data_IF_449262408766
#
_entry.id   IF_449262408766
#
_cell.length_a   1.000
_cell.length_b   1.000
_cell.length_c   1.000
_cell.angle_alpha   90.00
_cell.angle_beta   90.00
_cell.angle_gamma   90.00
#
_symmetry.space_group_name_H-M   'P 1'
#
loop_
_entity.id
_entity.type
_entity.pdbx_description
1 polymer ?
#
# COMPACT_ATOMS: atom_id res chain seq x y z
N UNK A 1 76.90 -34.83 14.66
CA UNK A 1 75.82 -35.15 15.69
C UNK A 1 74.71 -34.40 14.78
N UNK A 2 73.88 -34.57 14.17
CA UNK A 2 72.87 -34.72 13.40
C UNK A 2 71.75 -33.98 14.10
N UNK A 3 70.61 -32.82 14.47
CA UNK A 3 69.78 -32.50 15.27
C UNK A 3 69.14 -31.95 14.22
N UNK A 4 67.52 -32.84 14.20
CA UNK A 4 66.39 -32.73 13.22
C UNK A 4 65.60 -31.70 14.09
N UNK A 5 65.27 -30.68 13.44
CA UNK A 5 64.30 -30.04 14.07
C UNK A 5 63.37 -30.32 13.26
N UNK A 6 62.27 -31.19 14.77
CA UNK A 6 60.54 -30.65 14.02
C UNK A 6 59.95 -29.35 13.60
N UNK A 7 59.61 -28.83 12.59
CA UNK A 7 58.76 -28.13 12.25
C UNK A 7 57.30 -28.70 12.70
N UNK A 8 56.82 -28.16 13.81
CA UNK A 8 55.55 -28.42 13.86
C UNK A 8 54.66 -27.69 13.22
N UNK A 9 54.02 -27.65 11.85
CA UNK A 9 52.71 -26.98 11.31
C UNK A 9 51.26 -26.71 11.91
N UNK A 10 50.95 -26.13 12.81
CA UNK A 10 49.90 -25.67 13.18
C UNK A 10 48.98 -25.49 12.42
N UNK A 11 47.55 -26.23 12.12
CA UNK A 11 46.77 -26.17 11.35
C UNK A 11 45.76 -24.94 11.97
N UNK A 12 45.82 -23.62 11.47
CA UNK A 12 44.81 -22.96 12.12
C UNK A 12 43.52 -22.88 11.70
N UNK A 13 42.37 -23.96 11.95
CA UNK A 13 40.89 -23.66 11.21
C UNK A 13 40.84 -22.36 11.21
N UNK A 14 40.48 -21.56 10.57
CA UNK A 14 39.57 -20.53 10.28
C UNK A 14 38.34 -20.69 10.32
N UNK A 15 37.13 -21.33 11.54
CA UNK A 15 36.23 -21.26 11.29
C UNK A 15 35.12 -20.03 10.71
N UNK A 16 35.08 -19.71 9.44
CA UNK A 16 33.88 -18.51 9.16
C UNK A 16 33.06 -18.98 9.85
N UNK A 17 32.61 -17.95 10.53
CA UNK A 17 31.03 -17.40 10.91
C UNK A 17 30.74 -17.02 10.26
N UNK A 18 29.82 -17.59 9.25
CA UNK A 18 28.64 -17.17 8.28
C UNK A 18 27.37 -16.49 9.08
N UNK A 19 27.64 -15.32 9.67
CA UNK A 19 26.44 -14.49 10.16
C UNK A 19 25.66 -14.58 9.57
N UNK A 20 24.34 -15.32 10.04
CA UNK A 20 23.10 -15.50 9.38
C UNK A 20 22.30 -14.37 9.58
N UNK A 21 22.34 -14.31 8.00
CA UNK A 21 21.72 -12.55 7.43
C UNK A 21 20.33 -12.67 8.11
N UNK A 22 19.43 -12.45 8.98
CA UNK A 22 18.63 -12.24 9.74
C UNK A 22 18.00 -11.46 8.59
N UNK A 23 17.11 -12.35 7.73
CA UNK A 23 16.29 -11.64 7.06
C UNK A 23 14.75 -10.89 7.60
N UNK A 24 15.35 -9.74 6.98
CA UNK A 24 14.40 -8.50 8.06
C UNK A 24 13.42 -8.39 7.11
N UNK A 25 12.51 -8.92 8.57
CA UNK A 25 10.94 -8.53 8.27
C UNK A 25 10.02 -7.29 6.92
N UNK A 26 10.00 -6.95 6.07
CA UNK A 26 10.12 -5.85 5.07
C UNK A 26 8.76 -5.17 5.05
N UNK A 27 8.65 -3.89 5.85
CA UNK A 27 7.65 -3.16 6.20
C UNK A 27 7.75 -1.50 5.45
N UNK A 28 6.37 -1.54 4.53
CA UNK A 28 6.81 -0.41 3.64
C UNK A 28 5.00 0.14 4.26
N UNK A 29 5.63 1.19 5.29
CA UNK A 29 4.66 2.50 5.04
C UNK A 29 4.13 3.39 4.51
N UNK A 30 3.52 3.76 3.58
CA UNK A 30 2.97 5.14 2.87
C UNK A 30 1.68 6.18 3.62
N UNK A 31 1.93 7.37 3.03
CA UNK A 31 0.90 8.46 3.62
C UNK A 31 0.77 9.47 2.67
N UNK A 32 -0.04 9.77 2.37
CA UNK A 32 0.02 11.22 1.20
C UNK A 32 -0.19 12.55 1.71
N UNK A 33 0.73 13.49 1.09
CA UNK A 33 0.73 14.24 1.94
C UNK A 33 0.06 15.94 1.58
N UNK A 34 -0.60 15.36 0.63
CA UNK A 34 -1.01 16.10 -0.67
C UNK A 34 -1.06 16.15 -2.37
N UNK A 35 -1.66 16.66 -3.20
CA UNK A 35 -1.33 16.93 -4.69
C UNK A 35 -0.92 18.46 -5.30
N UNK A 36 -0.49 18.06 -6.05
CA UNK A 36 -0.16 19.43 -7.21
C UNK A 36 -1.37 19.71 -7.56
N UNK A 37 -1.82 21.48 -7.76
CA UNK A 37 -2.82 22.52 -8.47
C UNK A 37 -3.30 21.29 -9.38
N UNK A 38 -2.36 20.68 -10.31
CA UNK A 38 -3.18 20.22 -12.02
C UNK A 38 -4.06 18.67 -11.08
N UNK A 39 -3.20 18.21 -10.34
CA UNK A 39 -3.78 16.82 -9.84
C UNK A 39 -3.42 15.70 -10.25
N UNK A 40 -2.12 15.72 -10.86
CA UNK A 40 -1.52 14.77 -11.80
C UNK A 40 -0.31 14.20 -10.86
N UNK A 41 0.30 14.87 -9.90
CA UNK A 41 1.28 14.34 -9.21
C UNK A 41 0.69 14.05 -7.65
N UNK A 42 1.11 13.31 -7.03
CA UNK A 42 1.01 13.51 -5.34
C UNK A 42 2.24 13.82 -4.57
N UNK A 43 2.85 13.77 -3.74
CA UNK A 43 4.04 14.17 -2.61
C UNK A 43 3.19 13.19 -1.30
N UNK A 44 4.25 12.12 -1.14
CA UNK A 44 3.95 10.82 -0.27
C UNK A 44 5.03 11.02 0.37
N UNK A 45 4.88 10.45 1.88
CA UNK A 45 5.51 10.29 2.72
C UNK A 45 5.94 8.70 2.80
N UNK A 46 7.14 7.95 2.83
CA UNK A 46 6.92 6.62 3.00
C UNK A 46 7.95 6.64 3.69
N UNK A 47 7.60 5.71 4.88
CA UNK A 47 8.37 4.82 5.72
C UNK A 47 9.02 3.36 5.78
N UNK A 48 9.90 2.98 5.18
CA UNK A 48 10.68 1.50 5.07
C UNK A 48 11.51 1.28 6.29
N UNK A 49 11.00 0.52 6.48
CA UNK A 49 12.12 -0.61 7.45
C UNK A 49 13.27 -0.68 7.15
N UNK A 50 13.92 -1.16 6.02
CA UNK A 50 15.29 -1.00 5.76
C UNK A 50 16.24 0.26 5.47
N UNK A 51 15.22 1.06 4.61
CA UNK A 51 15.83 2.64 4.17
C UNK A 51 15.51 3.53 4.76
N UNK A 52 14.80 3.67 6.56
CA UNK A 52 14.18 4.57 6.90
C UNK A 52 12.92 5.24 5.93
N UNK A 53 13.07 6.82 6.95
CA UNK A 53 12.17 7.67 6.03
C UNK A 53 12.26 8.20 4.47
N UNK A 54 11.65 8.34 4.22
CA UNK A 54 11.52 9.42 3.21
C UNK A 54 9.97 9.88 1.85
N UNK A 55 10.15 11.27 1.65
CA UNK A 55 9.25 11.63 0.80
C UNK A 55 9.72 12.07 -0.84
N UNK A 56 8.97 11.06 -1.62
CA UNK A 56 8.91 11.24 -2.94
C UNK A 56 7.44 11.26 -3.82
N UNK A 57 7.82 12.47 -5.18
CA UNK A 57 6.67 12.12 -5.89
C UNK A 57 6.30 11.25 -6.75
N UNK A 58 5.31 11.13 -6.58
CA UNK A 58 4.38 10.00 -7.49
C UNK A 58 3.06 10.43 -8.63
N UNK A 59 3.37 10.39 -9.43
CA UNK A 59 2.58 10.24 -10.44
C UNK A 59 0.82 9.46 -9.76
N UNK A 60 -0.08 10.42 -10.32
CA UNK A 60 -1.44 9.71 -9.43
C UNK A 60 -1.89 8.71 -10.40
N UNK A 61 -1.99 9.09 -11.36
CA UNK A 61 -2.46 7.92 -12.31
C UNK A 61 -2.34 6.61 -12.54
N UNK A 62 -1.03 6.72 -12.25
CA UNK A 62 0.03 5.19 -12.49
C UNK A 62 0.44 4.91 -11.17
N UNK A 63 0.18 5.57 -9.95
CA UNK A 63 0.44 5.16 -8.11
C UNK A 63 2.15 4.97 -8.16
N UNK A 64 2.97 5.24 -9.04
CA UNK A 64 4.63 5.11 -9.65
C UNK A 64 5.11 6.13 -9.26
N UNK A 65 6.72 6.62 -9.20
CA UNK A 65 7.15 7.07 -8.63
C UNK A 65 7.14 8.26 -10.06
N UNK A 66 7.35 9.63 -10.06
CA UNK A 66 7.35 10.32 -11.22
C UNK A 66 8.39 10.18 -11.81
N UNK A 67 8.69 10.32 -13.26
CA UNK A 67 9.71 10.57 -14.07
C UNK A 67 10.93 11.27 -13.64
N UNK A 68 11.02 11.79 -12.99
CA UNK A 68 12.38 12.85 -12.25
C UNK A 68 12.31 12.65 -10.59
N UNK A 69 11.62 11.82 -10.32
CA UNK A 69 11.55 11.94 -9.05
C UNK A 69 12.68 11.27 -7.97
N UNK A 70 13.49 12.13 -7.32
CA UNK A 70 14.68 11.57 -6.57
C UNK A 70 13.55 11.17 -5.21
N UNK A 71 14.32 9.93 -4.12
CA UNK A 71 13.80 9.55 -2.51
C UNK A 71 14.43 10.88 -1.94
N UNK A 72 13.74 11.51 -1.12
CA UNK A 72 14.34 12.50 -0.58
C UNK A 72 14.01 12.05 0.98
N UNK A 73 15.49 11.67 1.65
CA UNK A 73 15.67 11.10 2.55
C UNK A 73 15.60 12.18 3.84
N UNK A 74 15.38 11.85 5.19
CA UNK A 74 14.74 13.24 6.34
C UNK A 74 14.72 12.46 7.93
N UNK A 75 15.11 13.07 8.75
CA UNK A 75 15.07 12.38 9.70
C UNK A 75 13.46 12.63 10.58
N UNK A 76 13.58 11.94 11.74
CA UNK A 76 12.05 12.79 12.54
C UNK A 76 12.03 14.16 13.05
N UNK A 77 13.07 14.73 13.31
CA UNK A 77 13.40 15.58 13.57
C UNK A 77 12.88 16.96 12.48
N UNK A 78 13.40 16.12 11.42
CA UNK A 78 13.32 17.28 10.67
C UNK A 78 12.33 17.22 9.58
N UNK A 79 11.23 16.29 10.16
CA UNK A 79 10.03 15.95 8.96
C UNK A 79 9.18 17.37 8.59
N UNK A 80 8.85 18.23 9.97
CA UNK A 80 8.19 19.60 9.40
C UNK A 80 8.44 20.51 8.40
N UNK A 81 9.98 20.48 8.89
CA UNK A 81 10.71 21.60 7.84
C UNK A 81 11.10 20.75 6.13
N UNK A 82 11.39 19.92 6.45
CA UNK A 82 10.98 18.83 5.37
C UNK A 82 9.84 18.74 4.33
N UNK A 83 8.81 19.05 4.70
CA UNK A 83 7.72 18.82 4.14
C UNK A 83 6.93 19.90 3.64
N UNK A 84 7.08 21.49 4.50
CA UNK A 84 6.99 22.52 4.32
C UNK A 84 7.66 22.53 2.74
N UNK A 85 9.12 22.75 2.56
CA UNK A 85 10.09 23.15 1.82
C UNK A 85 9.79 22.24 0.47
N UNK A 86 9.37 20.50 0.61
CA UNK A 86 8.80 20.22 -0.65
C UNK A 86 7.75 20.12 -0.96
N UNK A 87 6.58 20.54 -0.11
CA UNK A 87 5.38 21.12 -0.60
C UNK A 87 5.61 22.48 -1.41
N UNK A 88 6.52 23.25 -0.81
CA UNK A 88 6.64 24.51 -1.79
C UNK A 88 7.60 24.21 -3.43
N UNK A 89 8.84 23.56 -3.02
CA UNK A 89 9.23 22.96 -4.29
C UNK A 89 8.53 22.49 -5.65
N UNK A 90 7.49 21.54 -4.86
CA UNK A 90 6.97 20.38 -5.77
C UNK A 90 5.23 21.14 -6.13
N UNK A 91 5.04 22.48 -5.70
CA UNK A 91 3.90 23.25 -5.92
C UNK A 91 2.58 22.55 -5.26
N UNK A 92 2.96 21.72 -4.27
CA UNK A 92 1.80 20.39 -3.81
C UNK A 92 0.42 21.78 -2.97
N UNK A 93 -0.36 22.41 -3.36
CA UNK A 93 -1.49 23.05 -3.34
C UNK A 93 -2.85 22.75 -2.54
N UNK A 94 -3.14 21.36 -3.21
CA UNK A 94 -4.53 20.47 -2.42
C UNK A 94 -3.75 19.83 -1.49
N UNK A 95 -4.36 19.75 -0.10
CA UNK A 95 -3.69 19.02 0.28
C UNK A 95 -4.40 17.78 0.77
N UNK A 96 -5.59 17.87 -0.15
CA UNK A 96 -6.31 16.48 0.07
C UNK A 96 -7.01 16.62 1.36
N UNK A 97 -8.36 15.43 1.01
CA UNK A 97 -9.03 15.15 2.78
C UNK A 97 -8.51 13.32 2.51
N UNK A 98 -8.62 12.78 3.72
CA UNK A 98 -8.80 12.01 4.41
C UNK A 98 -9.93 11.27 4.29
N UNK A 99 -10.93 10.16 4.02
CA UNK A 99 -11.98 10.02 4.37
C UNK A 99 -12.37 8.57 3.67
N UNK A 100 -13.08 7.64 4.51
CA UNK A 100 -13.84 6.75 4.25
C UNK A 100 -15.58 6.97 3.64
N UNK A 101 -15.60 8.40 3.31
CA UNK A 101 -17.30 8.44 3.27
C UNK A 101 -16.93 9.75 1.83
N UNK A 102 -18.00 9.53 0.98
CA UNK A 102 -18.44 10.66 0.31
C UNK A 102 -18.56 12.11 0.19
N UNK A 103 -18.16 13.18 -0.04
CA UNK A 103 -18.29 14.76 -0.25
C UNK A 103 -19.27 14.77 0.86
N UNK A 104 -20.48 14.60 0.26
CA UNK A 104 -21.98 14.30 0.67
C UNK A 104 -22.56 13.35 1.94
N UNK A 105 -21.22 13.19 2.44
CA UNK A 105 -21.33 12.02 3.58
C UNK A 105 -22.70 10.89 3.23
N UNK A 106 -23.02 10.36 1.99
CA UNK A 106 -24.05 9.65 1.86
C UNK A 106 -23.63 8.18 1.11
N UNK A 107 -22.42 7.95 1.00
CA UNK A 107 -21.97 6.82 0.88
C UNK A 107 -20.83 6.79 1.46
N UNK A 108 -20.54 5.05 2.08
CA UNK A 108 -19.14 4.96 2.85
C UNK A 108 -18.85 3.78 2.00
N UNK A 109 -17.34 4.06 1.48
CA UNK A 109 -16.30 2.97 1.38
C UNK A 109 -15.67 2.39 2.48
N UNK A 110 -15.64 0.76 1.44
CA UNK A 110 -14.83 -0.45 2.62
C UNK A 110 -14.24 -1.38 1.31
N UNK A 111 -13.36 -2.30 1.92
CA UNK A 111 -12.77 -3.02 1.23
C UNK A 111 -13.04 -4.80 2.07
N UNK A 112 -13.32 -5.43 0.99
CA UNK A 112 -13.84 -6.69 1.01
C UNK A 112 -12.75 -7.80 -0.03
N UNK A 113 -12.22 -8.69 0.42
CA UNK A 113 -11.20 -9.39 -0.03
C UNK A 113 -12.32 -10.43 -0.68
N UNK A 114 -11.87 -10.49 -1.68
CA UNK A 114 -12.85 -11.88 -2.39
C UNK A 114 -11.77 -12.51 -3.42
N UNK A 115 -11.24 -13.82 -3.18
CA UNK A 115 -10.12 -14.56 -4.13
C UNK A 115 -8.90 -13.71 -4.25
N UNK A 116 -8.79 -13.71 -5.26
CA UNK A 116 -7.65 -13.01 -5.73
C UNK A 116 -7.39 -11.32 -5.92
N UNK A 117 -8.29 -10.97 -5.14
CA UNK A 117 -8.45 -9.52 -5.62
C UNK A 117 -9.09 -8.88 -4.11
N UNK A 118 -8.67 -7.75 -3.38
CA UNK A 118 -9.69 -6.58 -2.96
C UNK A 118 -10.20 -5.74 -3.81
N UNK A 119 -11.73 -6.20 -3.29
CA UNK A 119 -12.64 -5.37 -3.99
C UNK A 119 -12.80 -4.04 -3.20
N UNK A 120 -12.94 -2.84 -3.62
CA UNK A 120 -13.36 -1.56 -3.18
C UNK A 120 -15.15 -1.32 -3.17
N UNK A 121 -15.60 -1.61 -2.21
CA UNK A 121 -16.97 -1.47 -2.02
C UNK A 121 -17.37 -0.31 -1.65
N UNK A 122 -19.11 0.11 -2.14
CA UNK A 122 -19.36 1.24 -1.65
C UNK A 122 -20.64 1.26 -1.48
N UNK A 123 -21.35 2.00 -0.30
CA UNK A 123 -22.47 1.72 0.30
C UNK A 123 -23.44 2.91 0.23
N UNK A 124 -24.40 3.09 -0.58
CA UNK A 124 -25.71 4.12 -0.16
C UNK A 124 -26.54 3.80 1.03
N UNK A 125 -26.15 3.23 2.24
CA UNK A 125 -27.03 2.79 3.11
C UNK A 125 -27.86 1.76 2.70
N UNK A 126 -28.80 2.12 1.52
CA UNK A 126 -29.31 0.90 0.99
C UNK A 126 -29.13 -0.13 -0.08
N UNK A 127 -27.93 0.01 -1.06
CA UNK A 127 -27.09 -0.71 -1.89
C UNK A 127 -25.99 -0.84 -1.14
N UNK A 128 -25.24 -1.96 -1.52
CA UNK A 128 -23.97 -2.18 -1.64
C UNK A 128 -23.81 -1.88 -3.37
N UNK A 129 -22.72 -1.51 -3.43
CA UNK A 129 -21.88 -1.49 -5.24
C UNK A 129 -19.85 -1.31 -5.02
N UNK A 130 -20.04 -1.68 -6.13
CA UNK A 130 -18.70 -2.12 -6.45
C UNK A 130 -18.06 -0.94 -7.42
N UNK A 131 -16.82 -0.64 -6.91
CA UNK A 131 -15.91 0.83 -7.25
C UNK A 131 -14.87 0.59 -7.93
N UNK A 132 -14.01 -0.64 -7.49
CA UNK A 132 -13.09 -1.47 -8.39
C UNK A 132 -12.29 -2.38 -7.50
N UNK A 133 -11.63 -2.88 -8.17
CA UNK A 133 -11.00 -3.98 -7.88
C UNK A 133 -9.39 -3.71 -8.00
N UNK A 134 -8.45 -4.17 -6.76
CA UNK A 134 -7.26 -4.17 -6.68
C UNK A 134 -6.79 -5.61 -6.87
N UNK A 135 -5.73 -6.10 -7.77
CA UNK A 135 -5.30 -7.09 -7.64
C UNK A 135 -4.52 -7.47 -6.77
N UNK A 136 -4.88 -8.86 -5.85
CA UNK A 136 -3.84 -8.89 -4.32
C UNK A 136 -2.46 -9.53 -5.11
N UNK A 137 -1.47 -9.00 -4.39
CA UNK A 137 0.29 -10.02 -4.91
C UNK A 137 0.14 -11.35 -4.62
N UNK A 138 0.71 -12.54 -5.31
CA UNK A 138 1.02 -13.48 -5.09
C UNK A 138 2.27 -13.63 -4.60
N UNK A 139 2.80 -14.82 -3.80
CA UNK A 139 3.93 -14.77 -3.83
C UNK A 139 4.53 -16.12 -5.05
N UNK A 140 5.39 -16.02 -5.69
CA UNK A 140 5.99 -16.92 -6.53
C UNK A 140 6.23 -18.08 -6.02
N UNK A 141 6.53 -18.30 -5.39
CA UNK A 141 7.58 -19.56 -4.70
C UNK A 141 5.91 -20.22 -3.92
N UNK A 142 5.58 -19.39 -2.90
CA UNK A 142 4.45 -20.51 -2.42
C UNK A 142 3.00 -20.58 -2.55
N UNK A 143 3.03 -19.48 -3.94
CA UNK A 143 1.67 -19.80 -4.86
C UNK A 143 0.68 -18.56 -3.71
N UNK A 144 1.47 -18.00 -2.07
CA UNK A 144 0.09 -17.91 -1.70
C UNK A 144 -0.27 -16.59 -2.02
N UNK A 145 -1.60 -15.65 -1.66
CA UNK A 145 -1.63 -14.54 -1.85
C UNK A 145 -1.16 -13.73 -0.91
N UNK A 146 -1.40 -12.10 -1.32
CA UNK A 146 -1.60 -11.30 0.01
C UNK A 146 -3.31 -11.10 0.75
N UNK A 147 -2.55 -11.10 2.04
CA UNK A 147 -4.03 -10.46 2.58
C UNK A 147 -4.26 -8.98 2.47
N UNK A 148 -5.54 -8.44 2.09
CA UNK A 148 -5.47 -6.99 1.22
C UNK A 148 -6.24 -6.90 2.59
N UNK A 149 -5.62 -4.87 3.09
CA UNK A 149 -6.28 -4.00 3.81
C UNK A 149 -6.34 -2.90 2.48
N UNK A 150 -8.12 -1.94 3.14
CA UNK A 150 -7.78 -0.75 2.94
C UNK A 150 -7.23 0.17 3.95
N UNK A 151 -6.42 0.51 3.73
CA UNK A 151 -5.74 1.59 4.75
C UNK A 151 -5.99 2.82 4.67
N UNK A 152 -6.33 3.26 4.13
CA UNK A 152 -6.88 5.00 3.70
C UNK A 152 -7.18 5.17 2.33
N UNK A 153 -8.42 5.99 2.42
CA UNK A 153 -8.96 6.98 0.77
C UNK A 153 -8.72 8.40 0.93
N UNK A 154 -7.28 9.04 -0.05
CA UNK A 154 -7.14 10.38 0.38
C UNK A 154 -7.97 10.66 -1.24
N UNK A 155 -8.87 12.22 -1.11
CA UNK A 155 -9.67 12.70 -1.66
C UNK A 155 -8.77 13.83 -2.56
N UNK A 156 -8.87 14.06 -3.85
CA UNK A 156 -8.62 15.26 -4.21
C UNK A 156 -9.40 16.81 -3.52
N UNK A 157 -9.63 17.70 -3.25
CA UNK A 157 -10.63 18.68 -2.73
C UNK A 157 -11.94 18.74 -3.43
N UNK A 158 -11.36 18.89 -5.32
CA UNK A 158 -12.34 19.38 -5.87
C UNK A 158 -13.75 17.36 -5.99
N UNK A 159 -13.37 16.29 -4.92
CA UNK A 159 -13.97 14.98 -5.08
C UNK A 159 -14.03 14.12 -6.25
N UNK A 160 -13.11 14.31 -7.16
CA UNK A 160 -13.33 13.62 -8.28
C UNK A 160 -12.39 12.44 -8.57
N UNK A 161 -11.41 12.60 -7.53
CA UNK A 161 -10.01 11.42 -7.64
C UNK A 161 -9.81 11.02 -6.48
N UNK A 162 -10.38 9.73 -6.04
CA UNK A 162 -9.79 9.12 -4.72
C UNK A 162 -8.32 8.29 -4.93
N UNK A 163 -7.31 8.26 -4.17
CA UNK A 163 -6.44 7.20 -4.19
C UNK A 163 -6.10 6.75 -3.02
N UNK A 164 -6.28 5.42 -3.13
CA UNK A 164 -6.55 4.44 -2.58
C UNK A 164 -5.01 4.05 -1.63
N UNK A 165 -5.09 4.03 -0.49
CA UNK A 165 -4.05 3.17 -0.15
C UNK A 165 -4.22 1.93 0.71
N UNK A 166 -3.46 0.77 -0.03
CA UNK A 166 -3.57 -0.65 0.41
C UNK A 166 -2.63 -1.21 0.97
N UNK A 167 -3.07 -1.72 1.92
CA UNK A 167 -2.04 -2.15 2.40
C UNK A 167 -1.77 -3.90 2.02
N UNK A 168 -1.13 -4.53 1.72
CA UNK A 168 -0.64 -5.95 1.43
C UNK A 168 0.13 -6.95 2.14
N UNK A 169 -0.13 -7.69 3.41
CA UNK A 169 0.93 -8.10 3.37
C UNK A 169 0.49 -9.86 3.08
N UNK A 170 2.05 -10.24 2.86
CA UNK A 170 2.29 -11.39 2.61
C UNK A 170 2.65 -12.32 3.82
N UNK A 171 2.01 -13.56 3.83
CA UNK A 171 2.52 -14.82 5.11
C UNK A 171 3.66 -15.43 4.46
N UNK A 172 4.39 -15.47 4.15
CA UNK A 172 5.85 -16.25 3.85
C UNK A 172 6.91 -17.20 5.05
N UNK A 173 7.90 -17.73 4.26
CA UNK A 173 9.14 -17.80 5.26
C UNK A 173 9.41 -16.39 5.66
N UNK A 174 9.29 -15.25 5.41
CA UNK A 174 10.04 -13.76 5.80
C UNK A 174 8.18 -13.02 5.45
N UNK A 175 7.64 -12.30 6.52
CA UNK A 175 6.51 -11.41 6.72
C UNK A 175 6.84 -10.10 6.06
N UNK A 176 6.06 -9.85 4.83
CA UNK A 176 6.31 -8.74 4.30
C UNK A 176 5.10 -7.60 4.48
N UNK A 177 4.99 -6.44 4.83
CA UNK A 177 3.73 -5.71 4.58
C UNK A 177 3.86 -4.15 3.76
N UNK A 178 3.20 -4.30 2.64
CA UNK A 178 3.86 -3.10 1.61
C UNK A 178 2.55 -2.45 1.47
N UNK A 179 2.68 -1.10 1.67
CA UNK A 179 1.52 -0.15 1.12
C UNK A 179 1.51 0.27 -0.02
N UNK A 180 0.54 -0.04 -1.07
CA UNK A 180 0.47 0.59 -2.73
C UNK A 180 -0.54 1.31 -2.46
N UNK A 181 -0.11 2.54 -4.19
CA UNK A 181 -1.33 3.15 -4.41
C UNK A 181 -2.12 2.86 -5.21
N UNK A 182 -3.28 3.07 -5.33
CA UNK A 182 -4.00 2.98 -6.20
C UNK A 182 -5.22 4.06 -6.45
N UNK A 183 -5.07 4.36 -7.90
CA UNK A 183 -5.85 5.81 -8.45
C UNK A 183 -7.25 5.31 -8.74
N UNK A 184 -8.33 6.32 -8.46
CA UNK A 184 -9.62 5.35 -8.78
C UNK A 184 -10.03 7.19 -9.23
N UNK A 185 -11.16 7.11 -10.41
CA UNK A 185 -11.31 8.86 -11.10
C UNK A 185 -13.16 8.14 -10.24
N UNK A 186 -13.44 8.95 -9.18
CA UNK A 186 -15.05 8.70 -8.49
C UNK A 186 -15.88 9.19 -9.30
N UNK A 187 -16.73 8.33 -9.86
CA UNK A 187 -18.26 8.54 -10.52
C UNK A 187 -19.44 8.00 -10.54
N UNK A 188 -20.14 8.67 -9.96
CA UNK A 188 -21.17 7.78 -9.15
C UNK A 188 -22.11 7.21 -9.85
N UNK A 189 -22.35 7.75 -11.22
CA UNK A 189 -23.09 6.49 -12.29
C UNK A 189 -21.99 5.14 -13.37
N UNK A 190 -20.96 5.65 -12.58
CA UNK A 190 -20.21 4.38 -12.65
C UNK A 190 -19.98 3.02 -12.11
N UNK A 191 -20.49 3.26 -10.36
CA UNK A 191 -21.04 2.13 -9.41
C UNK A 191 -21.54 0.89 -10.03
N UNK A 192 -21.10 0.02 -9.76
CA UNK A 192 -21.99 -1.08 -10.07
C UNK A 192 -22.44 -1.71 -8.88
N UNK A 193 -23.98 -1.28 -8.70
CA UNK A 193 -24.73 -1.58 -7.82
C UNK A 193 -25.13 -2.80 -7.78
N UNK A 194 -25.13 -3.53 -6.56
CA UNK A 194 -25.74 -5.14 -6.40
C UNK A 194 -27.00 -5.08 -6.41
N UNK A 195 -28.11 -5.56 -7.39
CA UNK A 195 -29.53 -5.97 -7.15
C UNK A 195 -29.39 -6.65 -5.87
N UNK A 196 -30.41 -5.83 -4.35
CA UNK A 196 -31.05 -7.06 -3.78
C UNK A 196 -32.01 -7.61 -4.61
N UNK A 197 -31.12 -10.13 -4.23
CA UNK A 197 -32.06 -10.48 -4.46
C UNK A 197 -33.72 -10.89 -3.85
N UNK A 198 -34.67 -10.12 -3.94
CA UNK A 198 -36.18 -10.18 -3.69
C UNK A 198 -36.30 -11.75 -3.02
N UNK A 199 -35.61 -12.73 -3.45
CA UNK A 199 -35.91 -13.96 -2.88
C UNK A 199 -35.09 -14.40 -1.84
N UNK A 200 -33.96 -13.46 -1.53
CA UNK A 200 -33.31 -13.87 -0.41
C UNK A 200 -33.73 -13.02 1.04
N UNK A 201 -34.48 -12.04 0.74
CA UNK A 201 -35.28 -11.17 1.50
C UNK A 201 -36.14 -12.40 2.90
N UNK A 202 -36.21 -13.70 2.43
CA UNK A 202 -37.16 -14.51 2.96
C UNK A 202 -36.65 -15.83 3.44
N UNK A 203 -34.99 -16.62 2.94
CA UNK A 203 -35.28 -17.22 2.73
C UNK A 203 -33.49 -17.65 3.68
N UNK A 204 -33.72 -18.32 4.84
CA UNK A 204 -32.33 -18.66 6.19
C UNK A 204 -31.14 -19.19 5.13
N UNK A 205 -30.25 -18.29 5.19
CA UNK A 205 -29.05 -18.36 4.54
C UNK A 205 -28.83 -19.84 4.23
N UNK A 206 -28.76 -20.06 3.09
CA UNK A 206 -27.41 -21.61 2.79
C UNK A 206 -26.49 -20.75 1.90
N UNK A 207 -24.89 -20.76 2.57
CA UNK A 207 -23.49 -20.81 2.62
C UNK A 207 -23.19 -20.43 1.10
N UNK A 208 -23.60 -19.44 0.40
CA UNK A 208 -22.20 -19.12 -0.44
C UNK A 208 -22.48 -17.65 -0.81
N UNK A 209 -21.28 -17.33 -0.86
CA UNK A 209 -20.99 -15.37 -0.66
C UNK A 209 -21.70 -14.90 -1.75
N UNK A 210 -22.83 -13.81 -0.89
CA UNK A 210 -23.62 -12.99 -1.21
C UNK A 210 -23.07 -12.21 -2.53
N UNK A 211 -22.02 -11.96 -2.99
CA UNK A 211 -22.03 -11.29 -3.86
C UNK A 211 -21.50 -11.93 -5.31
N UNK A 212 -21.99 -11.73 -6.28
CA UNK A 212 -22.37 -12.35 -7.61
C UNK A 212 -21.00 -11.85 -8.76
N UNK A 213 -20.15 -11.05 -8.12
CA UNK A 213 -18.79 -10.69 -8.88
C UNK A 213 -17.70 -11.22 -8.64
#
# INVERSE_FOLDING_TARGET
MNVKNLTISALLATIAFASPGFATEKKITISVVGFTADGKQMLVDMNDSNYGRGLRLYDVETGRPAKKSRLIEYERSAKVPTFKRYKRRYKIKDPGMESMKSADKKMAFFAVEKGERLVIAVTDYQRLGKVTDVELRQDKETEKRAEGRLKTIMWTTDRKTMVLVISQKMKGQFTSEIDTLHYVQFKKDRISWVQADPDLAGAEQRKKGWWPF
#
